data_IF_494883982892
#
_entry.id   IF_494883982892
#
_cell.length_a   1.000
_cell.length_b   1.000
_cell.length_c   1.000
_cell.angle_alpha   90.00
_cell.angle_beta   90.00
_cell.angle_gamma   90.00
#
_symmetry.space_group_name_H-M   'P 1'
#
loop_
_entity.id
_entity.type
_entity.pdbx_description
1 polymer ?
#
# COMPACT_ATOMS: atom_id res chain seq x y z
N UNK A 1 38.18 -66.01 19.76
CA UNK A 1 38.44 -65.08 20.05
C UNK A 1 37.82 -63.88 19.15
N UNK A 2 36.61 -63.55 19.51
CA UNK A 2 35.91 -62.47 18.47
C UNK A 2 35.95 -61.15 18.97
N UNK A 3 36.43 -60.02 18.19
CA UNK A 3 35.61 -58.68 18.35
C UNK A 3 34.79 -58.23 17.80
N UNK A 4 34.19 -57.26 18.51
CA UNK A 4 32.99 -56.68 18.68
C UNK A 4 32.97 -55.31 17.72
N UNK A 5 32.09 -55.53 16.78
CA UNK A 5 31.97 -54.20 16.02
C UNK A 5 30.84 -53.31 16.73
N UNK A 6 31.81 -51.85 16.95
CA UNK A 6 31.33 -50.94 17.19
C UNK A 6 29.92 -50.39 16.59
N UNK A 7 28.83 -50.52 16.80
CA UNK A 7 28.10 -49.15 16.01
C UNK A 7 27.83 -47.99 16.15
N UNK A 8 28.36 -47.03 15.52
CA UNK A 8 28.35 -45.96 15.51
C UNK A 8 27.19 -44.98 15.24
N UNK A 9 25.90 -45.08 16.37
CA UNK A 9 24.81 -44.08 16.11
C UNK A 9 25.25 -42.79 15.37
N UNK A 10 24.47 -42.65 14.06
CA UNK A 10 24.30 -41.52 13.72
C UNK A 10 23.37 -40.33 14.26
N UNK A 11 23.98 -39.23 14.50
CA UNK A 11 23.40 -38.20 15.17
C UNK A 11 22.06 -37.57 13.75
N UNK A 12 20.90 -37.38 14.06
CA UNK A 12 20.05 -36.82 13.23
C UNK A 12 20.70 -34.96 13.04
N UNK A 13 20.91 -34.83 11.52
CA UNK A 13 21.12 -33.62 11.24
C UNK A 13 20.02 -32.68 11.56
N UNK A 14 20.41 -31.69 12.30
CA UNK A 14 19.31 -30.54 13.06
C UNK A 14 19.29 -29.94 11.61
N UNK A 15 17.92 -29.71 10.92
CA UNK A 15 18.44 -29.12 9.72
C UNK A 15 17.98 -27.56 10.11
N UNK A 16 18.71 -27.05 9.09
CA UNK A 16 18.76 -25.36 8.73
C UNK A 16 17.49 -24.40 8.18
N UNK A 17 16.22 -25.43 8.54
CA UNK A 17 14.89 -24.88 8.04
C UNK A 17 14.23 -24.17 9.22
N UNK A 18 14.81 -24.01 10.61
CA UNK A 18 14.04 -23.51 12.02
C UNK A 18 13.53 -22.02 11.80
N UNK A 19 14.36 -21.50 10.70
CA UNK A 19 14.16 -19.48 10.94
C UNK A 19 13.09 -19.13 9.51
N UNK A 20 13.42 -19.87 8.86
CA UNK A 20 12.19 -19.90 7.31
C UNK A 20 10.39 -19.73 7.79
N UNK A 21 10.67 -21.23 8.60
CA UNK A 21 9.70 -22.02 8.65
C UNK A 21 8.71 -21.15 9.83
N UNK A 22 9.26 -20.25 10.63
CA UNK A 22 8.64 -19.29 11.44
C UNK A 22 8.10 -17.98 10.89
N UNK A 23 9.34 -17.39 10.19
CA UNK A 23 8.64 -16.30 9.67
C UNK A 23 7.76 -16.61 8.38
N UNK A 24 8.10 -17.50 7.83
CA UNK A 24 6.49 -17.87 7.05
C UNK A 24 4.83 -18.38 7.84
N UNK A 25 5.49 -18.57 8.97
CA UNK A 25 3.87 -19.50 10.00
C UNK A 25 3.80 -18.02 10.34
N UNK A 26 4.24 -16.92 10.30
CA UNK A 26 3.93 -15.26 11.17
C UNK A 26 3.22 -14.77 10.09
N UNK A 27 3.52 -15.13 9.06
CA UNK A 27 3.19 -14.20 7.96
C UNK A 27 1.71 -14.81 7.51
N UNK A 28 1.35 -16.50 7.53
CA UNK A 28 -0.03 -16.77 7.31
C UNK A 28 -0.66 -16.23 8.07
N UNK A 29 -0.24 -16.49 9.65
CA UNK A 29 -1.05 -16.25 10.75
C UNK A 29 -1.58 -14.77 10.84
N UNK A 30 -0.98 -13.88 9.97
CA UNK A 30 -1.44 -12.27 9.97
C UNK A 30 -2.19 -12.42 8.63
N UNK A 31 -1.82 -13.03 7.90
CA UNK A 31 -2.80 -12.78 6.47
C UNK A 31 -4.32 -13.02 6.86
N UNK A 32 -4.44 -14.69 7.45
CA UNK A 32 -5.31 -15.33 8.12
C UNK A 32 -6.36 -14.37 8.78
N UNK A 33 -5.31 -13.11 9.81
CA UNK A 33 -6.37 -12.31 10.48
C UNK A 33 -7.06 -11.04 9.54
N UNK A 34 -6.36 -10.77 8.62
CA UNK A 34 -6.86 -9.87 7.80
C UNK A 34 -7.78 -10.49 7.06
N UNK A 35 -7.33 -11.78 6.18
CA UNK A 35 -8.74 -11.95 5.32
C UNK A 35 -10.10 -12.33 6.13
N UNK A 36 -9.95 -12.78 7.48
CA UNK A 36 -11.36 -12.52 8.56
C UNK A 36 -11.37 -11.52 8.72
N UNK A 37 -10.92 -10.42 8.65
CA UNK A 37 -11.73 -8.98 9.19
C UNK A 37 -12.23 -8.79 7.27
N UNK A 38 -11.89 -8.73 6.49
CA UNK A 38 -12.46 -8.74 4.94
C UNK A 38 -13.52 -9.76 4.80
N UNK A 39 -13.90 -10.66 5.05
CA UNK A 39 -14.82 -11.50 5.20
C UNK A 39 -16.24 -10.75 6.12
N UNK A 40 -15.88 -10.54 7.20
CA UNK A 40 -16.71 -9.46 8.31
C UNK A 40 -17.16 -8.42 7.98
N UNK A 41 -15.97 -7.71 6.68
CA UNK A 41 -16.54 -6.50 6.31
C UNK A 41 -17.91 -6.65 5.31
N UNK A 42 -17.40 -7.40 4.49
CA UNK A 42 -18.36 -8.07 3.34
C UNK A 42 -19.76 -8.54 3.75
N UNK A 43 -19.36 -9.51 4.99
CA UNK A 43 -20.84 -9.21 5.48
C UNK A 43 -21.58 -8.12 6.21
N UNK A 44 -21.22 -7.20 6.52
CA UNK A 44 -21.64 -5.50 6.36
C UNK A 44 -21.66 -5.60 8.18
N UNK A 45 -20.69 -6.12 8.70
CA UNK A 45 -20.11 -6.14 9.89
C UNK A 45 -18.79 -5.39 10.38
N UNK A 46 -18.81 -4.35 11.31
CA UNK A 46 -17.46 -3.74 12.31
C UNK A 46 -16.96 -5.05 13.02
N UNK A 47 -15.53 -5.33 12.21
CA UNK A 47 -14.58 -6.49 12.61
C UNK A 47 -13.89 -5.56 13.18
N UNK A 48 -14.05 -6.50 14.95
CA UNK A 48 -13.42 -6.33 16.03
C UNK A 48 -11.87 -7.17 15.71
N UNK A 49 -10.45 -6.83 16.63
CA UNK A 49 -9.50 -8.23 16.75
C UNK A 49 -9.87 -9.58 17.14
N UNK A 50 -11.19 -9.92 18.23
CA UNK A 50 -11.93 -10.96 18.33
C UNK A 50 -11.91 -11.69 17.46
N UNK A 51 -13.45 -10.56 16.65
CA UNK A 51 -13.99 -11.58 15.82
C UNK A 51 -13.64 -12.26 14.65
N UNK A 52 -11.95 -10.95 14.45
CA UNK A 52 -11.23 -11.77 13.17
C UNK A 52 -10.51 -12.97 13.32
N UNK A 53 -9.83 -12.89 14.97
CA UNK A 53 -9.25 -14.14 15.86
C UNK A 53 -10.00 -14.83 15.51
N UNK A 54 -11.35 -15.27 16.11
CA UNK A 54 -12.56 -16.27 15.92
C UNK A 54 -12.55 -16.78 14.59
N UNK A 55 -12.99 -15.97 13.40
CA UNK A 55 -12.93 -16.84 12.35
C UNK A 55 -11.41 -17.00 11.33
N UNK A 56 -10.65 -16.38 11.81
CA UNK A 56 -9.60 -17.17 11.33
C UNK A 56 -8.79 -18.15 12.46
N UNK A 57 -9.81 -18.87 13.04
CA UNK A 57 -9.35 -19.98 14.21
C UNK A 57 -7.64 -20.05 14.91
N UNK A 58 -7.80 -18.61 15.16
CA UNK A 58 -6.52 -17.72 16.11
C UNK A 58 -6.80 -17.42 17.48
N UNK A 59 -5.83 -17.86 18.49
CA UNK A 59 -6.22 -17.46 20.03
C UNK A 59 -6.31 -16.09 20.23
N UNK A 60 -7.14 -15.13 20.61
CA UNK A 60 -7.41 -14.01 20.83
C UNK A 60 -6.06 -13.08 21.50
N UNK A 61 -4.88 -13.92 22.23
CA UNK A 61 -3.75 -13.27 22.66
C UNK A 61 -3.30 -13.14 21.15
N UNK A 62 -2.97 -14.20 20.62
CA UNK A 62 -2.63 -14.48 19.55
C UNK A 62 -2.39 -13.11 18.46
N UNK A 63 -3.61 -12.75 18.25
CA UNK A 63 -4.49 -11.98 17.18
C UNK A 63 -4.06 -10.27 17.48
N UNK A 64 -4.24 -10.29 18.99
CA UNK A 64 -3.57 -8.70 20.12
C UNK A 64 -2.29 -8.99 19.99
N UNK A 65 -1.49 -9.65 19.61
CA UNK A 65 -0.25 -9.74 19.00
C UNK A 65 0.25 -9.11 17.88
N UNK A 66 -0.35 -9.36 17.05
CA UNK A 66 -0.36 -9.58 15.69
C UNK A 66 -1.12 -7.51 14.98
N UNK A 67 -2.13 -7.40 15.90
CA UNK A 67 -3.66 -6.23 15.91
C UNK A 67 -3.41 -6.09 17.15
N UNK A 68 -3.02 -5.01 17.28
CA UNK A 68 -3.18 -4.20 19.10
C UNK A 68 -4.31 -3.56 19.16
N UNK A 69 -4.80 -3.04 17.70
CA UNK A 69 -5.96 -2.62 18.52
C UNK A 69 -6.48 -2.62 17.07
N UNK A 70 -8.15 -2.57 16.49
CA UNK A 70 -9.24 -2.46 15.52
C UNK A 70 -8.77 -1.69 14.47
N UNK A 71 -8.02 -0.65 14.71
CA UNK A 71 -7.64 -0.22 13.73
C UNK A 71 -6.30 -0.17 12.87
N UNK A 72 -5.23 -1.16 14.03
CA UNK A 72 -4.38 -1.33 13.27
C UNK A 72 -4.42 -2.53 12.30
N UNK A 73 -5.79 -3.34 12.61
CA UNK A 73 -6.20 -4.56 11.80
C UNK A 73 -6.68 -4.11 10.35
N UNK A 74 -7.89 -2.84 10.97
CA UNK A 74 -8.26 -2.60 9.26
C UNK A 74 -7.78 -1.74 8.64
N UNK A 75 -6.59 -0.83 9.05
CA UNK A 75 -5.57 -0.24 7.99
C UNK A 75 -4.99 -1.69 7.10
N UNK A 76 -4.74 -2.74 7.89
CA UNK A 76 -4.27 -3.60 6.88
C UNK A 76 -5.32 -4.08 5.97
N UNK A 77 -6.60 -4.94 6.38
CA UNK A 77 -7.71 -4.44 5.53
C UNK A 77 -7.87 -4.18 4.32
N UNK A 78 -8.02 -2.84 4.69
CA UNK A 78 -7.89 -1.65 3.29
C UNK A 78 -6.06 -1.60 2.73
N UNK A 79 -5.41 -2.00 3.22
CA UNK A 79 -4.03 -2.21 2.42
C UNK A 79 -4.01 -3.56 1.88
N UNK A 80 -4.69 -4.41 1.83
CA UNK A 80 -4.86 -5.83 0.98
C UNK A 80 -5.74 -5.93 -0.25
N UNK A 81 -6.70 -4.97 -0.15
CA UNK A 81 -7.43 -4.50 -1.45
C UNK A 81 -6.69 -4.68 -2.64
N UNK A 82 -6.96 -5.37 -3.31
CA UNK A 82 -6.42 -5.86 -5.23
C UNK A 82 -6.18 -4.81 -5.52
N UNK A 83 -5.43 -3.97 -5.57
CA UNK A 83 -4.98 -2.75 -6.54
C UNK A 83 -5.28 -3.57 -8.35
N UNK A 84 -5.48 -2.89 -8.94
CA UNK A 84 -5.69 -3.34 -10.47
C UNK A 84 -3.89 -3.03 -10.59
N UNK A 85 -3.57 -4.02 -11.41
CA UNK A 85 -2.78 -4.49 -11.96
C UNK A 85 -1.98 -3.36 -12.71
N UNK A 86 -0.94 -2.62 -12.51
CA UNK A 86 -0.91 -1.17 -13.54
C UNK A 86 -0.79 -1.40 -15.10
N UNK A 87 -0.41 -2.95 -15.66
CA UNK A 87 -0.54 -2.89 -17.05
C UNK A 87 -2.06 -3.07 -17.47
N UNK A 88 -3.01 -2.96 -16.43
CA UNK A 88 -4.04 -2.85 -17.12
C UNK A 88 -5.01 -1.70 -17.31
N UNK A 89 -4.03 -0.24 -17.05
CA UNK A 89 -4.09 0.92 -16.74
C UNK A 89 -3.14 1.52 -17.88
N UNK A 90 -1.69 1.36 -17.79
CA UNK A 90 -0.89 1.98 -18.60
C UNK A 90 0.14 0.82 -18.93
N UNK A 91 0.65 1.05 -19.50
CA UNK A 91 1.88 0.25 -19.92
C UNK A 91 3.06 1.25 -20.74
N UNK A 92 4.54 0.82 -20.64
CA UNK A 92 5.50 1.53 -21.50
C UNK A 92 5.46 1.66 -22.80
N UNK A 93 5.45 2.84 -23.06
CA UNK A 93 5.02 3.30 -24.56
C UNK A 93 3.70 3.74 -24.50
N UNK A 94 2.72 3.96 -23.91
CA UNK A 94 1.79 5.07 -23.51
C UNK A 94 1.74 6.08 -23.24
N UNK A 95 0.65 7.07 -23.66
CA UNK A 95 0.37 8.75 -23.08
C UNK A 95 0.94 8.67 -21.38
N UNK A 96 2.06 8.88 -20.71
CA UNK A 96 1.89 9.09 -19.30
C UNK A 96 1.15 10.20 -18.70
N UNK A 97 0.65 11.19 -19.32
CA UNK A 97 -0.30 11.97 -18.57
C UNK A 97 -1.53 11.35 -18.52
N UNK A 98 -2.32 10.74 -19.63
CA UNK A 98 -3.26 9.91 -19.72
C UNK A 98 -3.14 8.86 -18.55
N UNK A 99 -1.95 7.67 -18.57
CA UNK A 99 -1.73 7.21 -17.90
C UNK A 99 -2.11 7.50 -16.21
N UNK A 100 -1.33 8.82 -15.84
CA UNK A 100 -1.55 8.97 -14.67
C UNK A 100 -2.79 9.19 -14.38
N UNK A 101 -3.25 10.18 -14.70
CA UNK A 101 -4.81 10.23 -14.52
C UNK A 101 -5.90 9.08 -14.22
N UNK A 102 -5.64 7.84 -15.44
CA UNK A 102 -6.31 6.97 -15.18
C UNK A 102 -5.52 5.88 -13.39
N UNK A 103 -4.36 6.24 -13.42
CA UNK A 103 -3.91 5.91 -11.93
C UNK A 103 -4.31 6.06 -11.37
N UNK A 104 -4.56 7.21 -11.07
CA UNK A 104 -5.08 8.64 -10.01
C UNK A 104 -6.67 7.87 -9.68
N UNK A 105 -7.03 8.09 -10.65
CA UNK A 105 -8.75 7.59 -10.43
C UNK A 105 -9.00 6.13 -10.25
N UNK A 106 -7.78 5.05 -10.42
CA UNK A 106 -8.35 3.96 -10.14
C UNK A 106 -7.86 3.33 -8.94
N UNK A 107 -6.57 3.92 -8.18
CA UNK A 107 -6.93 3.82 -7.09
C UNK A 107 -7.25 4.84 -6.15
N UNK A 108 -8.24 5.75 -6.71
CA UNK A 108 -8.75 6.69 -5.54
C UNK A 108 -10.27 5.91 -5.61
N UNK A 109 -11.03 5.39 -6.87
CA UNK A 109 -12.37 4.61 -6.30
C UNK A 109 -11.87 3.59 -5.81
N UNK A 110 -10.64 2.49 -5.41
CA UNK A 110 -10.96 1.71 -4.60
C UNK A 110 -10.37 1.86 -3.38
N UNK A 111 -10.11 3.47 -3.05
CA UNK A 111 -10.00 4.10 -1.44
C UNK A 111 -11.31 4.42 -1.20
N UNK A 112 -11.96 5.04 -1.98
CA UNK A 112 -13.10 5.99 -1.96
C UNK A 112 -14.82 4.86 -1.81
N UNK A 113 -14.60 3.61 -2.33
CA UNK A 113 -15.36 2.90 -2.02
C UNK A 113 -15.78 2.59 -0.39
N UNK A 114 -14.72 2.54 0.15
CA UNK A 114 -14.85 2.58 1.90
C UNK A 114 -14.37 4.21 2.64
N UNK A 115 -15.34 4.56 2.01
CA UNK A 115 -15.00 5.99 2.68
C UNK A 115 -14.58 5.97 4.08
N UNK A 116 -15.77 4.89 5.14
CA UNK A 116 -15.32 4.47 6.84
C UNK A 116 -14.00 3.86 7.04
N UNK A 117 -13.55 3.31 6.03
CA UNK A 117 -12.14 2.78 6.27
C UNK A 117 -10.84 3.59 5.90
N UNK A 118 -11.19 4.27 5.04
CA UNK A 118 -10.23 5.34 4.55
C UNK A 118 -9.96 6.57 5.92
N UNK A 119 -11.06 7.41 6.50
CA UNK A 119 -11.03 7.95 8.13
C UNK A 119 -10.46 7.23 9.09
N UNK A 120 -10.98 5.72 9.24
CA UNK A 120 -10.00 4.71 10.15
C UNK A 120 -8.51 4.78 9.86
N UNK A 121 -8.23 4.38 8.97
CA UNK A 121 -7.05 4.45 8.81
C UNK A 121 -5.91 5.50 8.81
N UNK A 122 -6.56 6.38 7.97
CA UNK A 122 -5.98 8.06 8.78
C UNK A 122 -6.02 8.18 10.33
N UNK A 123 -6.61 7.95 11.25
CA UNK A 123 -6.90 7.85 12.30
C UNK A 123 -5.76 7.18 12.83
N UNK A 124 -5.32 5.50 12.23
CA UNK A 124 -4.51 4.98 12.89
C UNK A 124 -3.13 5.52 12.50
N UNK A 125 -2.62 6.36 11.20
CA UNK A 125 -1.44 6.64 11.50
C UNK A 125 -1.12 7.60 11.98
N UNK A 126 -2.21 8.67 12.49
CA UNK A 126 -2.16 9.73 13.24
C UNK A 126 -1.87 9.17 14.47
N UNK A 127 -2.30 8.07 15.22
CA UNK A 127 -1.83 7.28 16.65
C UNK A 127 -0.75 7.19 16.56
N UNK A 128 -0.38 6.25 15.72
CA UNK A 128 1.38 5.56 15.18
C UNK A 128 2.31 6.77 15.49
N UNK A 129 1.86 8.07 14.76
CA UNK A 129 2.80 9.20 14.77
C UNK A 129 2.79 10.13 16.12
N UNK A 130 1.61 10.26 16.85
CA UNK A 130 1.40 10.45 18.12
C UNK A 130 2.62 9.75 18.82
N UNK A 131 2.08 8.44 18.96
CA UNK A 131 2.71 7.79 20.15
C UNK A 131 4.14 7.61 20.35
N UNK A 132 4.91 8.06 19.09
CA UNK A 132 6.53 8.71 18.80
C UNK A 132 6.94 6.79 18.65
N UNK A 133 6.28 5.89 18.17
CA UNK A 133 6.95 4.44 18.08
C UNK A 133 7.36 4.28 17.01
N UNK A 134 7.51 5.13 15.72
CA UNK A 134 8.09 4.83 14.41
C UNK A 134 8.79 5.77 14.10
N UNK A 135 10.28 6.11 13.69
CA UNK A 135 10.66 7.08 12.58
C UNK A 135 10.77 6.56 11.33
N UNK A 136 9.88 5.46 10.92
CA UNK A 136 10.06 5.35 9.47
C UNK A 136 8.56 5.50 8.91
N UNK A 137 8.68 5.66 7.25
CA UNK A 137 7.31 6.22 6.80
C UNK A 137 6.35 4.91 7.00
N UNK A 138 5.30 5.41 8.13
CA UNK A 138 4.10 5.06 8.51
C UNK A 138 3.12 4.61 7.77
N UNK A 139 2.83 5.59 6.29
CA UNK A 139 2.09 4.73 4.95
C UNK A 139 2.84 3.92 3.82
N UNK A 140 1.96 2.60 3.75
CA UNK A 140 2.43 1.75 2.76
C UNK A 140 2.33 2.65 2.09
N UNK A 141 3.39 2.28 0.70
CA UNK A 141 3.81 3.32 -0.46
C UNK A 141 3.05 2.62 -1.59
N UNK A 142 2.25 2.16 -1.16
CA UNK A 142 1.22 1.92 -2.81
C UNK A 142 0.63 2.55 -4.03
N UNK A 143 0.71 3.95 -3.45
CA UNK A 143 0.63 4.65 -4.49
C UNK A 143 1.64 4.88 -5.31
N UNK A 144 3.04 4.47 -4.75
CA UNK A 144 4.07 4.54 -5.69
C UNK A 144 4.31 3.48 -6.78
N UNK A 145 3.76 2.33 -6.57
CA UNK A 145 3.51 1.52 -7.44
C UNK A 145 3.13 1.64 -8.64
N UNK A 146 2.35 2.87 -8.52
CA UNK A 146 1.62 3.50 -9.70
C UNK A 146 2.52 4.79 -10.21
N UNK A 147 2.72 5.35 -9.72
CA UNK A 147 3.39 6.36 -9.63
C UNK A 147 4.81 6.28 -10.49
N UNK A 148 6.09 5.71 -9.72
CA UNK A 148 7.12 5.52 -9.99
C UNK A 148 6.99 4.84 -11.68
N UNK A 149 6.58 3.45 -12.11
CA UNK A 149 6.83 2.95 -12.94
C UNK A 149 6.18 4.56 -14.48
N UNK A 150 5.22 4.83 -14.10
CA UNK A 150 5.15 6.13 -14.75
C UNK A 150 5.95 7.32 -15.45
N UNK A 151 6.21 7.85 -14.43
CA UNK A 151 7.05 9.22 -13.67
C UNK A 151 9.11 8.58 -14.56
N UNK A 152 9.06 7.43 -14.34
CA UNK A 152 10.71 6.62 -14.36
C UNK A 152 10.27 6.17 -15.85
N UNK A 153 9.33 5.82 -16.70
CA UNK A 153 9.50 6.00 -18.16
C UNK A 153 9.51 7.56 -18.97
N UNK A 154 9.61 8.54 -18.18
CA UNK A 154 10.17 9.60 -18.47
C UNK A 154 11.31 10.21 -18.46
N UNK A 155 12.02 9.53 -18.32
CA UNK A 155 14.18 9.62 -17.83
C UNK A 155 14.52 10.05 -18.60
N UNK A 156 13.75 10.04 -20.05
CA UNK A 156 14.48 10.33 -21.37
C UNK A 156 14.64 11.92 -21.74
N UNK A 157 13.37 12.25 -20.78
CA UNK A 157 12.52 13.70 -20.96
C UNK A 157 12.90 14.58 -19.76
N UNK A 158 12.25 13.75 -18.75
CA UNK A 158 12.62 14.75 -17.59
C UNK A 158 14.36 14.70 -16.81
N UNK A 159 14.48 15.57 -16.06
CA UNK A 159 15.76 15.29 -14.98
C UNK A 159 15.39 14.51 -13.66
N UNK A 160 16.26 13.74 -13.49
CA UNK A 160 16.81 13.22 -11.95
C UNK A 160 15.82 14.31 -10.89
N UNK A 161 15.82 15.36 -11.00
CA UNK A 161 15.26 16.34 -9.86
C UNK A 161 14.17 16.66 -10.41
N UNK A 162 13.73 16.84 -11.72
CA UNK A 162 12.23 16.70 -11.87
C UNK A 162 11.74 15.41 -11.52
N UNK A 163 11.76 14.47 -11.94
CA UNK A 163 11.30 13.16 -11.93
C UNK A 163 11.13 12.96 -10.38
N UNK A 164 12.06 13.49 -9.65
CA UNK A 164 11.91 13.31 -8.23
C UNK A 164 10.88 14.25 -7.35
N UNK A 165 10.48 15.57 -7.48
CA UNK A 165 9.68 16.34 -7.22
C UNK A 165 8.53 15.94 -8.20
N UNK A 166 8.38 16.19 -9.27
CA UNK A 166 6.96 15.14 -10.02
C UNK A 166 6.42 14.05 -8.98
N UNK A 167 7.46 12.95 -8.35
CA UNK A 167 7.24 11.76 -7.86
C UNK A 167 6.51 12.41 -6.40
N UNK A 168 7.02 13.32 -5.62
CA UNK A 168 6.37 13.70 -4.52
C UNK A 168 4.73 14.76 -4.39
N UNK A 169 4.90 15.70 -5.55
CA UNK A 169 3.67 16.44 -6.02
C UNK A 169 2.43 15.13 -6.43
N UNK A 170 3.02 13.84 -7.34
CA UNK A 170 2.01 13.21 -7.49
C UNK A 170 1.75 12.45 -6.09
N UNK A 171 2.52 12.10 -5.22
CA UNK A 171 2.01 11.73 -3.80
C UNK A 171 0.74 12.82 -2.76
N UNK A 172 0.74 13.86 -3.15
CA UNK A 172 -0.27 14.87 -2.45
C UNK A 172 -1.68 14.74 -2.98
N UNK A 173 -1.34 14.39 -4.22
CA UNK A 173 -3.01 14.19 -5.22
C UNK A 173 -3.26 12.91 -5.25
N UNK A 174 -2.75 12.39 -4.96
CA UNK A 174 -3.50 10.45 -4.87
C UNK A 174 -3.08 10.02 -4.15
N UNK A 175 -4.45 9.12 -3.19
CA UNK A 175 -4.58 8.65 -2.33
C UNK A 175 -5.41 9.18 -1.24
N UNK A 176 -5.55 8.37 0.25
CA UNK A 176 -6.47 9.23 1.20
C UNK A 176 -6.33 10.45 1.26
N UNK A 177 -5.11 11.22 1.74
CA UNK A 177 -5.45 12.63 2.15
C UNK A 177 -5.93 13.27 1.29
N UNK A 178 -5.63 13.35 -0.33
CA UNK A 178 -6.28 14.35 -1.45
C UNK A 178 -7.65 13.60 -1.37
N UNK A 179 -8.44 12.75 -1.23
CA UNK A 179 -9.61 12.55 -1.53
C UNK A 179 -10.33 13.18 -0.15
N UNK A 180 -9.80 13.12 1.30
CA UNK A 180 -10.18 13.51 2.56
C UNK A 180 -10.29 15.38 2.26
N UNK A 181 -8.99 15.92 1.52
CA UNK A 181 -9.22 17.19 1.49
C UNK A 181 -10.04 17.63 0.33
N UNK A 182 -10.48 16.94 -0.55
CA UNK A 182 -11.01 17.66 -1.40
C UNK A 182 -12.57 17.02 -1.27
N UNK A 183 -12.77 16.22 -0.50
CA UNK A 183 -14.02 15.78 0.10
C UNK A 183 -14.57 16.46 1.22
N UNK A 184 -13.62 16.53 2.61
CA UNK A 184 -14.39 17.34 3.64
C UNK A 184 -13.92 19.03 3.43
N UNK A 185 -12.62 19.42 3.16
CA UNK A 185 -12.75 21.04 2.78
C UNK A 185 -13.22 21.75 1.34
N UNK A 186 -13.10 20.84 0.03
CA UNK A 186 -13.52 21.37 -1.23
C UNK A 186 -15.14 20.83 -1.16
N UNK A 187 -15.84 20.17 -0.21
CA UNK A 187 -17.05 19.37 -0.83
C UNK A 187 -17.76 19.10 -1.36
N UNK A 188 -16.91 18.42 -2.03
CA UNK A 188 -16.94 17.65 -3.36
C UNK A 188 -17.53 16.39 -3.02
N UNK A 189 -18.44 15.86 -4.27
CA UNK A 189 -19.16 14.54 -4.25
C UNK A 189 -17.67 13.54 -4.61
N UNK A 190 -18.38 12.19 -4.62
CA UNK A 190 -17.20 11.59 -4.74
C UNK A 190 -16.83 11.56 -6.17
N UNK A 191 -17.70 11.03 -7.20
CA UNK A 191 -17.49 11.63 -9.02
C UNK A 191 -16.93 13.04 -8.92
N UNK A 192 -16.54 14.20 -8.42
CA UNK A 192 -16.06 15.24 -8.32
C UNK A 192 -15.00 15.46 -8.03
N UNK A 193 -14.35 14.95 -6.30
CA UNK A 193 -13.25 14.26 -6.24
C UNK A 193 -12.17 13.42 -6.74
N UNK A 194 -13.11 12.25 -7.26
CA UNK A 194 -12.50 11.50 -8.50
C UNK A 194 -11.90 12.47 -9.48
N UNK A 195 -12.12 13.10 -10.51
CA UNK A 195 -12.60 13.81 -11.28
C UNK A 195 -11.21 14.64 -11.04
N UNK A 196 -11.45 15.38 -9.83
CA UNK A 196 -10.40 16.59 -9.58
C UNK A 196 -8.87 15.95 -9.01
N UNK A 197 -9.06 15.06 -8.78
CA UNK A 197 -7.72 14.28 -8.37
C UNK A 197 -6.89 13.84 -9.65
N UNK A 198 -7.40 12.86 -10.66
CA UNK A 198 -7.42 12.96 -11.52
C UNK A 198 -6.72 13.70 -12.74
N UNK A 199 -7.76 15.28 -12.86
CA UNK A 199 -7.21 15.96 -13.86
C UNK A 199 -6.07 16.77 -12.88
N UNK A 200 -6.05 16.82 -11.79
CA UNK A 200 -4.39 17.05 -10.48
C UNK A 200 -3.93 16.39 -11.49
N UNK A 201 -3.02 15.22 -11.24
CA UNK A 201 -2.50 14.22 -11.34
C UNK A 201 -1.88 14.53 -13.21
N UNK A 202 -3.32 14.24 -14.10
CA UNK A 202 -2.72 14.72 -15.16
C UNK A 202 -2.07 16.32 -15.40
N UNK A 203 -2.53 16.94 -14.77
CA UNK A 203 -1.90 18.78 -14.69
C UNK A 203 -0.14 19.41 -14.30
N UNK A 204 0.33 17.97 -13.06
CA UNK A 204 1.44 18.17 -12.49
C UNK A 204 2.02 17.41 -13.95
N UNK A 205 1.67 15.91 -14.28
CA UNK A 205 2.86 15.57 -15.35
C UNK A 205 2.96 16.51 -16.28
N UNK A 206 2.03 16.90 -16.82
CA UNK A 206 2.20 17.98 -18.14
C UNK A 206 3.09 19.27 -18.21
N UNK A 207 2.84 19.60 -16.32
CA UNK A 207 3.54 20.90 -16.00
C UNK A 207 4.90 20.61 -15.99
N UNK A 208 5.07 19.45 -15.56
CA UNK A 208 6.53 18.65 -15.35
C UNK A 208 7.31 18.96 -16.60
N UNK A 209 6.61 18.39 -17.93
CA UNK A 209 7.42 18.54 -19.46
C UNK A 209 7.56 19.63 -20.12
N UNK A 210 6.52 20.79 -19.61
CA UNK A 210 6.33 21.97 -20.13
C UNK A 210 8.08 22.43 -19.64
N UNK A 211 7.91 22.32 -18.20
CA UNK A 211 9.09 22.83 -17.52
C UNK A 211 10.48 22.79 -18.19
N UNK A 212 10.78 21.05 -18.59
CA UNK A 212 11.99 20.73 -18.66
C UNK A 212 12.50 21.10 -20.24
N UNK A 213 11.07 21.10 -20.93
CA UNK A 213 11.25 21.17 -22.57
C UNK A 213 12.11 22.69 -22.27
N UNK A 214 11.00 24.19 -21.92
CA UNK A 214 11.58 25.15 -21.73
C UNK A 214 12.74 25.52 -21.69
N UNK A 215 13.39 24.35 -20.04
CA UNK A 215 14.94 24.39 -19.86
C UNK A 215 15.77 24.08 -20.65
N UNK A 216 15.59 22.70 -21.46
CA UNK A 216 16.05 22.76 -22.76
C UNK A 216 16.47 23.29 -23.63
N UNK A 217 15.29 24.02 -24.31
CA UNK A 217 15.90 25.53 -25.29
C UNK A 217 15.97 26.31 -24.88
N UNK A 218 16.32 26.89 -23.17
CA UNK A 218 17.10 28.03 -22.85
C UNK A 218 18.89 27.18 -22.96
N UNK A 219 18.90 26.01 -23.06
CA UNK A 219 20.30 25.23 -22.63
C UNK A 219 21.29 25.22 -23.87
N UNK A 220 20.52 24.80 -25.14
CA UNK A 220 20.71 25.03 -26.76
C UNK A 220 20.44 26.44 -27.18
#
# INVERSE_FOLDING_TARGET
MSSPQSRARRRPSVGEDAPQGRVNQKLRTRQALIEAAIALRDEGQQPTVAQAAERARVSRATAYRYFPTVEALISETAADRDMPPLERIWRPGDDPVKGMGLAANALNTLLIDDEVGLHVMERSFMTVWLDGESHEPLRPGRRLSYIEPIVDSMKDVLSPKARKRLKQALSIVMGTEALIAVRDIGGASIEEALATTAWAARALVRQALDEDEKARRKRG
#
